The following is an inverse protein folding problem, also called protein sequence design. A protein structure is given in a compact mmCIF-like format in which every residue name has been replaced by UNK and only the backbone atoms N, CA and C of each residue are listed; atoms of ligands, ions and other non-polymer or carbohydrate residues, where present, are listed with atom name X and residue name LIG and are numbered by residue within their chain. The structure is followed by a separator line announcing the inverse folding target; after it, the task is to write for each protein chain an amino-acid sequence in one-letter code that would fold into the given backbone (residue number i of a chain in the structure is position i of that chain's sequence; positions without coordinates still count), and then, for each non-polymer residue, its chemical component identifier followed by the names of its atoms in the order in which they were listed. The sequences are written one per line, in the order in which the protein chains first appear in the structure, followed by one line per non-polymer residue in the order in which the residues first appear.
data_IF_233123273926
#
_entry.id   IF_233123273926
#
_cell.length_a   1.000
_cell.length_b   1.000
_cell.length_c   1.000
_cell.angle_alpha   90.00
_cell.angle_beta   90.00
_cell.angle_gamma   90.00
#
_symmetry.space_group_name_H-M   'P 1'
#
loop_
_entity.id
_entity.type
_entity.pdbx_description
1 polymer ?
#
# COMPACT_ATOMS: atom_id res chain seq x y z
N UNK A 1 8.56 34.04 29.34
CA UNK A 1 8.42 33.69 28.19
C UNK A 1 9.02 33.07 27.60
N UNK A 2 10.13 31.54 28.06
CA UNK A 2 10.40 30.86 27.55
C UNK A 2 9.46 29.35 27.85
N UNK A 3 9.15 29.71 28.70
CA UNK A 3 8.00 28.58 28.75
C UNK A 3 6.81 28.55 27.48
N UNK A 4 6.45 29.67 27.49
CA UNK A 4 5.54 29.78 25.96
C UNK A 4 5.86 29.28 24.99
N UNK A 5 7.29 29.58 24.47
CA UNK A 5 8.22 29.17 23.38
C UNK A 5 8.26 27.96 23.20
N UNK A 6 8.79 27.72 24.33
CA UNK A 6 9.07 25.65 24.26
C UNK A 6 7.47 25.41 23.79
N UNK A 7 6.45 25.46 24.53
CA UNK A 7 5.33 24.81 24.68
C UNK A 7 5.10 25.13 22.39
N UNK A 8 5.00 26.76 21.76
CA UNK A 8 4.58 26.36 20.62
C UNK A 8 5.73 25.84 19.91
N UNK A 9 6.46 25.42 20.09
CA UNK A 9 7.86 24.62 19.25
C UNK A 9 7.44 23.10 19.72
N UNK A 10 6.80 22.63 20.71
CA UNK A 10 6.66 21.57 20.89
C UNK A 10 5.20 20.94 19.85
N UNK A 11 4.58 22.39 19.92
CA UNK A 11 3.01 22.00 18.79
C UNK A 11 3.20 21.56 17.59
N UNK A 12 3.76 23.24 17.35
CA UNK A 12 4.64 23.00 15.70
C UNK A 12 5.28 21.39 15.67
N UNK A 13 5.74 21.33 16.02
CA UNK A 13 6.70 20.00 15.99
C UNK A 13 6.08 18.90 15.77
N UNK A 14 4.88 18.94 16.83
CA UNK A 14 3.80 17.60 16.63
C UNK A 14 3.09 17.92 15.29
N UNK A 15 2.38 18.39 15.25
CA UNK A 15 2.17 18.66 13.64
C UNK A 15 2.46 18.81 12.58
N UNK A 16 3.98 18.75 12.42
CA UNK A 16 4.72 18.33 11.21
C UNK A 16 4.92 16.26 11.45
N UNK A 17 5.09 15.96 12.56
CA UNK A 17 5.05 14.83 12.77
C UNK A 17 3.76 13.99 11.99
N UNK A 18 2.65 14.65 12.73
CA UNK A 18 1.81 14.25 12.02
C UNK A 18 1.42 14.39 10.63
N UNK A 19 1.61 15.28 10.22
CA UNK A 19 1.61 15.27 9.07
C UNK A 19 2.29 14.34 7.81
N UNK A 20 3.89 14.05 8.42
CA UNK A 20 4.73 13.31 7.85
C UNK A 20 3.91 11.52 7.88
N UNK A 21 3.40 11.31 8.80
CA UNK A 21 2.34 10.14 9.23
C UNK A 21 1.77 10.12 8.46
N UNK A 22 0.63 11.31 8.14
CA UNK A 22 -0.52 10.81 6.88
C UNK A 22 -0.04 10.77 6.01
N UNK A 23 1.29 11.54 5.78
CA UNK A 23 1.49 11.23 3.90
C UNK A 23 2.38 10.01 3.92
N UNK A 24 3.13 9.49 5.10
CA UNK A 24 3.35 8.04 5.02
C UNK A 24 2.51 7.17 4.15
N UNK A 25 1.29 7.01 5.14
CA UNK A 25 0.08 6.45 5.41
C UNK A 25 -0.55 6.35 3.66
N UNK A 26 -0.63 7.69 3.18
CA UNK A 26 -1.14 7.98 1.99
C UNK A 26 -0.65 7.49 0.94
N UNK A 27 0.87 7.35 1.09
CA UNK A 27 1.63 6.59 -0.30
C UNK A 27 1.39 5.22 -0.41
N UNK A 28 1.58 5.11 1.11
CA UNK A 28 1.98 3.08 1.03
C UNK A 28 0.56 2.74 0.59
N UNK A 29 -0.64 3.50 0.88
CA UNK A 29 -2.20 3.22 0.47
C UNK A 29 -2.51 3.19 -1.26
N UNK A 30 -1.64 4.04 -1.38
CA UNK A 30 -1.75 4.74 -3.19
C UNK A 30 -0.96 3.46 -3.63
N UNK A 31 0.44 2.91 -3.28
CA UNK A 31 1.36 1.90 -3.93
C UNK A 31 0.50 0.58 -3.75
N UNK A 32 -0.17 0.63 -2.85
CA UNK A 32 -0.55 -1.12 -2.45
C UNK A 32 -2.23 -1.16 -3.30
N UNK A 33 -2.81 0.34 -3.78
CA UNK A 33 -3.85 0.07 -4.76
C UNK A 33 -3.49 0.22 -5.96
N UNK A 34 -2.04 0.70 -6.20
CA UNK A 34 -1.56 0.72 -7.64
C UNK A 34 -0.77 -1.09 -7.83
N UNK A 35 -0.21 -1.73 -6.98
CA UNK A 35 -0.43 -2.59 -7.03
C UNK A 35 -1.36 -3.91 -7.63
N UNK A 36 -2.09 -3.90 -6.94
CA UNK A 36 -3.53 -4.77 -6.75
C UNK A 36 -4.38 -4.63 -7.71
N UNK A 37 -4.31 -3.37 -8.59
CA UNK A 37 -4.69 -2.56 -9.63
C UNK A 37 -4.30 -3.13 -11.09
N UNK A 38 -2.79 -2.76 -11.08
CA UNK A 38 -1.62 -3.92 -11.91
C UNK A 38 -2.03 -5.13 -11.90
N UNK A 39 -2.07 -6.03 -10.79
CA UNK A 39 -2.62 -7.36 -10.78
C UNK A 39 -3.73 -7.69 -10.65
N UNK A 40 -4.78 -6.71 -11.10
CA UNK A 40 -6.25 -7.47 -10.92
C UNK A 40 -6.73 -8.67 -11.47
N UNK A 41 -6.05 -9.19 -12.71
CA UNK A 41 -6.44 -10.74 -13.33
C UNK A 41 -5.49 -11.32 -11.95
N UNK A 42 -4.62 -11.32 -11.82
CA UNK A 42 -3.90 -12.69 -10.68
C UNK A 42 -4.90 -12.39 -9.00
N UNK A 43 -5.45 -10.92 -8.87
CA UNK A 43 -5.97 -11.61 -7.68
C UNK A 43 -7.73 -12.05 -8.43
N UNK A 44 -8.66 -11.87 -9.10
CA UNK A 44 -9.28 -12.84 -9.34
C UNK A 44 -8.61 -14.34 -9.51
N UNK A 45 -7.82 -14.17 -10.07
CA UNK A 45 -7.37 -15.68 -10.15
C UNK A 45 -7.30 -16.44 -8.81
N UNK A 46 -6.80 -15.68 -7.80
CA UNK A 46 -6.48 -15.71 -6.55
C UNK A 46 -7.86 -16.52 -5.43
N UNK A 47 -9.11 -15.47 -6.06
CA UNK A 47 -10.67 -15.20 -5.29
C UNK A 47 -10.96 -16.40 -6.04
N UNK A 48 -10.99 -16.72 -7.22
CA UNK A 48 -11.29 -18.07 -7.56
C UNK A 48 -10.84 -19.35 -7.55
N UNK A 49 -10.15 -19.39 -6.97
CA UNK A 49 -9.03 -20.52 -6.38
C UNK A 49 -9.29 -20.84 -5.38
N UNK A 50 -9.82 -19.67 -4.16
CA UNK A 50 -9.97 -19.99 -2.78
C UNK A 50 -11.58 -20.04 -2.46
N UNK A 51 -12.67 -19.49 -3.43
CA UNK A 51 -14.11 -20.02 -3.89
C UNK A 51 -14.00 -21.18 -3.94
N UNK A 52 -13.08 -22.16 -4.79
CA UNK A 52 -13.31 -23.50 -5.25
C UNK A 52 -12.60 -24.99 -4.18
N UNK A 53 -11.65 -23.86 -3.58
CA UNK A 53 -10.41 -24.67 -2.45
C UNK A 53 -10.50 -24.02 -1.00
N UNK A 54 -11.35 -23.44 -0.99
CA UNK A 54 -11.51 -22.44 0.85
C UNK A 54 -10.35 -21.81 1.29
N UNK A 55 -9.30 -22.21 1.02
CA UNK A 55 -8.18 -22.18 1.48
C UNK A 55 -6.89 -22.08 0.04
N UNK A 56 -5.77 -21.70 0.40
CA UNK A 56 -4.47 -21.48 -0.29
C UNK A 56 -3.36 -21.66 0.61
N UNK A 57 -2.10 -22.61 0.17
CA UNK A 57 -1.15 -22.47 1.01
C UNK A 57 -0.25 -21.41 0.01
N UNK A 58 0.72 -20.80 0.87
CA UNK A 58 2.02 -20.40 0.26
C UNK A 58 2.80 -20.67 -1.19
N UNK A 59 2.71 -21.83 -1.38
CA UNK A 59 3.38 -22.22 -2.84
C UNK A 59 2.29 -22.28 -4.09
N UNK A 60 0.72 -22.75 -3.60
CA UNK A 60 -0.25 -22.09 -4.30
C UNK A 60 -0.59 -21.08 -4.85
N UNK A 61 -0.54 -20.29 -3.78
CA UNK A 61 -0.85 -18.76 -4.47
C UNK A 61 0.96 -18.23 -5.35
N UNK A 62 1.77 -18.28 -4.97
CA UNK A 62 3.31 -18.39 -5.48
C UNK A 62 2.56 -18.98 -7.13
N UNK A 63 2.69 -20.05 -7.27
CA UNK A 63 2.32 -20.81 -8.71
C UNK A 63 0.70 -19.91 -9.43
N UNK A 64 0.21 -19.82 -8.61
CA UNK A 64 -0.99 -18.99 -9.48
C UNK A 64 -0.31 -17.12 -10.19
N UNK A 65 0.34 -16.36 -8.82
CA UNK A 65 0.79 -15.66 -9.06
C UNK A 65 1.99 -15.38 -10.51
N UNK A 66 2.70 -16.71 -10.59
CA UNK A 66 3.45 -16.71 -11.55
C UNK A 66 2.94 -16.69 -12.94
N UNK A 67 1.33 -16.89 -13.35
CA UNK A 67 0.90 -16.93 -14.65
C UNK A 67 0.82 -15.63 -14.99
N UNK A 68 0.83 -14.68 -13.77
CA UNK A 68 -0.02 -12.95 -13.89
C UNK A 68 1.23 -12.51 -13.53
N UNK A 69 2.32 -12.63 -14.46
CA UNK A 69 3.52 -10.93 -14.71
C UNK A 69 2.68 -9.50 -14.45
N UNK A 70 3.62 -8.87 -13.48
CA UNK A 70 2.87 -7.51 -13.30
C UNK A 70 3.30 -6.37 -14.76
N UNK A 71 2.27 -6.19 -15.44
CA UNK A 71 2.51 -5.33 -15.99
C UNK A 71 2.81 -4.07 -15.41
N UNK A 72 3.93 -3.76 -14.76
CA UNK A 72 4.10 -2.27 -15.37
C UNK A 72 4.08 -1.34 -16.32
N UNK A 73 3.01 -1.17 -16.23
CA UNK A 73 2.72 0.49 -17.11
C UNK A 73 3.70 1.10 -16.75
N UNK A 74 4.21 1.43 -17.53
CA UNK A 74 5.46 2.83 -17.45
C UNK A 74 4.47 3.64 -16.87
N UNK A 75 4.46 4.80 -15.73
CA UNK A 75 3.64 5.29 -15.08
C UNK A 75 4.63 6.58 -16.05
N UNK A 76 3.73 7.11 -17.07
CA UNK A 76 4.27 8.28 -17.71
C UNK A 76 3.76 9.53 -17.08
N UNK A 77 5.01 9.80 -16.51
CA UNK A 77 4.52 11.29 -16.16
C UNK A 77 3.63 12.22 -16.92
N UNK A 78 2.80 12.80 -16.22
CA UNK A 78 1.88 14.03 -16.55
C UNK A 78 1.93 14.76 -15.17
#
# INVERSE_FOLDING_TARGET
RELATQRETSEATAQRVDREIKRLIMEAHERATAIIRARLDALKALAAALLERESLDGQEVDAILANFPMRLEEAQGT
#
